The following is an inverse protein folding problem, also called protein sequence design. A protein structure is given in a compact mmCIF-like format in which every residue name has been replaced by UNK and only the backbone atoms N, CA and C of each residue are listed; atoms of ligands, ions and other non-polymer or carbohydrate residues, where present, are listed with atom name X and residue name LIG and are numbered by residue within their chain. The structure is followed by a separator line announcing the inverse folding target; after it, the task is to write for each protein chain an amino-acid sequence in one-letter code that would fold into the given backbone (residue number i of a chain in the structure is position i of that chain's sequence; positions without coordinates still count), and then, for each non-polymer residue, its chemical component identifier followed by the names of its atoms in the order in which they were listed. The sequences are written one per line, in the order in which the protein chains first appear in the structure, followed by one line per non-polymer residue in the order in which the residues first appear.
data_IF_509546027038
#
_entry.id   IF_509546027038
#
_cell.length_a   1.000
_cell.length_b   1.000
_cell.length_c   1.000
_cell.angle_alpha   90.00
_cell.angle_beta   90.00
_cell.angle_gamma   90.00
#
_symmetry.space_group_name_H-M   'P 1'
#
loop_
_entity.id
_entity.type
_entity.pdbx_description
1 polymer ?
#
# COMPACT_ATOMS: atom_id res chain seq x y z
N UNK A 1 -3.65 41.57 17.85
CA UNK A 1 -3.68 42.46 16.53
C UNK A 1 -3.43 41.68 15.78
N UNK A 2 -3.98 42.31 14.10
CA UNK A 2 -4.15 41.54 12.82
C UNK A 2 -3.11 42.34 12.32
N UNK A 3 -1.67 41.43 11.95
CA UNK A 3 -0.81 41.78 10.91
C UNK A 3 -1.26 41.67 9.70
N UNK A 4 -1.28 43.04 9.44
CA UNK A 4 -2.31 43.11 7.96
C UNK A 4 -1.27 42.03 6.81
N UNK A 5 -2.19 40.99 6.23
CA UNK A 5 -1.78 40.14 5.48
C UNK A 5 -1.15 40.72 4.32
N UNK A 6 0.09 41.50 3.61
CA UNK A 6 0.40 41.76 2.72
C UNK A 6 0.96 41.02 2.01
N UNK A 7 1.15 41.19 0.79
CA UNK A 7 1.80 40.35 -0.31
C UNK A 7 3.04 40.00 -0.50
N UNK A 8 4.04 40.54 0.26
CA UNK A 8 5.60 40.17 0.04
C UNK A 8 5.21 39.00 1.89
N UNK A 9 4.73 38.98 2.51
CA UNK A 9 4.40 38.34 3.80
C UNK A 9 4.49 36.38 3.00
N UNK A 10 5.32 35.70 3.83
CA UNK A 10 5.75 34.65 3.80
C UNK A 10 4.86 33.81 4.36
N UNK A 11 3.75 33.23 3.36
CA UNK A 11 2.54 32.24 4.38
C UNK A 11 2.76 31.33 4.93
N UNK A 12 3.57 30.74 4.13
CA UNK A 12 4.16 29.18 4.89
C UNK A 12 4.86 29.38 6.24
N UNK A 13 5.98 30.37 6.29
CA UNK A 13 6.02 30.99 8.04
C UNK A 13 5.00 31.23 8.86
N UNK A 14 4.12 32.54 8.44
CA UNK A 14 3.36 32.74 8.84
C UNK A 14 2.19 31.96 9.36
N UNK A 15 1.86 30.73 8.28
CA UNK A 15 1.18 29.37 9.04
C UNK A 15 1.53 28.70 9.44
N UNK A 16 3.13 28.77 9.76
CA UNK A 16 4.15 27.88 10.42
C UNK A 16 4.15 26.46 9.94
N UNK A 17 3.69 26.45 8.50
CA UNK A 17 3.56 25.51 7.07
C UNK A 17 5.37 25.15 6.72
N UNK A 18 6.30 25.53 7.59
CA UNK A 18 7.62 25.28 7.20
C UNK A 18 7.86 23.85 7.16
N UNK A 19 7.49 23.33 8.66
CA UNK A 19 7.93 21.75 8.43
C UNK A 19 6.81 21.00 7.03
N UNK A 20 5.56 21.37 7.16
CA UNK A 20 5.10 20.42 6.60
C UNK A 20 5.22 20.62 4.78
N UNK A 21 5.88 21.67 4.45
CA UNK A 21 6.62 22.44 2.84
C UNK A 21 7.89 21.46 2.91
N UNK A 22 8.91 21.52 3.34
CA UNK A 22 10.23 20.87 3.87
C UNK A 22 9.77 19.25 3.55
N UNK A 23 8.76 18.67 4.20
CA UNK A 23 8.49 17.11 4.11
C UNK A 23 8.30 16.64 2.89
N UNK A 24 7.02 17.39 2.13
CA UNK A 24 6.56 16.88 1.74
C UNK A 24 6.61 17.67 0.03
N UNK A 25 6.83 18.81 -0.21
CA UNK A 25 7.52 19.55 -1.70
C UNK A 25 8.67 19.41 -1.73
N UNK A 26 9.93 19.20 -0.49
CA UNK A 26 11.22 19.84 -0.98
C UNK A 26 11.55 18.53 -1.98
N UNK A 27 10.82 17.63 -1.77
CA UNK A 27 11.72 16.42 -2.44
C UNK A 27 10.19 15.81 -3.54
N UNK A 28 10.17 14.86 -4.63
CA UNK A 28 9.61 14.23 -5.53
C UNK A 28 9.25 13.22 -4.93
N UNK A 29 8.04 13.20 -4.09
CA UNK A 29 6.71 12.34 -3.63
C UNK A 29 6.30 11.58 -4.82
N UNK A 30 6.94 10.10 -4.93
CA UNK A 30 6.55 9.27 -5.71
C UNK A 30 6.26 8.00 -4.68
N UNK A 31 5.04 8.36 -3.67
CA UNK A 31 4.59 7.17 -2.68
C UNK A 31 3.44 6.39 -3.86
N UNK A 32 3.14 5.51 -3.36
CA UNK A 32 2.16 4.51 -4.02
C UNK A 32 1.41 4.63 -3.17
N UNK A 33 -0.11 4.58 -3.52
CA UNK A 33 -1.17 3.82 -2.08
C UNK A 33 -1.10 2.76 -0.92
N UNK A 34 0.06 1.63 -1.91
CA UNK A 34 0.59 0.86 -0.68
C UNK A 34 1.62 1.27 0.77
N UNK A 35 1.99 2.30 0.48
CA UNK A 35 2.74 2.95 1.37
C UNK A 35 2.21 3.95 2.65
N UNK A 36 0.57 4.34 2.37
CA UNK A 36 -0.41 4.23 3.20
C UNK A 36 -1.66 3.09 3.64
N UNK A 37 -1.21 2.20 3.27
CA UNK A 37 -2.02 1.11 3.26
C UNK A 37 -1.59 -0.12 3.47
N UNK A 38 0.11 -0.42 4.19
CA UNK A 38 0.95 -1.36 4.15
C UNK A 38 0.40 -2.72 4.69
N UNK A 39 -1.11 -2.75 5.70
CA UNK A 39 -1.36 -4.33 5.83
C UNK A 39 -2.82 -4.40 5.29
N UNK A 40 -3.26 -3.64 4.02
CA UNK A 40 -4.08 -4.34 3.07
C UNK A 40 -3.34 -4.95 1.86
N UNK A 41 -4.41 -6.29 2.51
CA UNK A 41 -3.83 -7.36 0.99
C UNK A 41 -4.02 -7.24 -0.61
N UNK A 42 -3.55 -7.12 -1.45
CA UNK A 42 -4.11 -7.36 -2.70
C UNK A 42 -3.11 -6.01 -3.23
N UNK A 43 -3.51 -6.19 -4.98
CA UNK A 43 -2.39 -4.86 -5.92
C UNK A 43 -3.17 -3.65 -5.49
N UNK A 44 -3.24 -2.96 -5.02
CA UNK A 44 -4.13 -1.71 -4.39
C UNK A 44 -3.40 -0.39 -5.41
N UNK A 45 -2.62 -0.94 -5.84
CA UNK A 45 -1.51 0.30 -6.23
C UNK A 45 -2.33 0.36 -7.85
N UNK A 46 -3.37 -0.31 -8.33
CA UNK A 46 -3.77 -0.50 -9.88
C UNK A 46 -4.64 0.97 -9.48
N UNK A 47 -4.88 1.70 -10.91
CA UNK A 47 -5.78 3.11 -11.26
C UNK A 47 -7.01 2.34 -10.59
N UNK A 48 -7.67 3.04 -10.43
CA UNK A 48 -9.16 2.95 -10.32
C UNK A 48 -9.76 2.61 -11.50
N UNK A 49 -10.67 2.16 -11.22
CA UNK A 49 -12.10 1.49 -12.01
C UNK A 49 -12.52 2.86 -12.78
N UNK A 50 -12.92 2.55 -13.75
CA UNK A 50 -13.20 3.33 -14.51
C UNK A 50 -14.92 3.12 -14.58
N UNK A 51 -15.51 2.52 -13.97
CA UNK A 51 -17.08 2.49 -13.61
C UNK A 51 -17.54 3.41 -12.79
N UNK A 52 -18.95 4.19 -13.12
CA UNK A 52 -18.88 5.11 -12.75
C UNK A 52 -19.18 5.32 -10.59
N UNK A 53 -18.64 4.21 -10.54
CA UNK A 53 -18.95 3.40 -8.68
C UNK A 53 -17.85 4.56 -8.15
N UNK A 54 -17.51 5.79 -8.48
CA UNK A 54 -16.52 6.86 -7.82
C UNK A 54 -17.00 7.29 -6.23
N UNK A 55 -16.65 7.83 -5.67
CA UNK A 55 -17.22 8.47 -4.93
C UNK A 55 -17.34 10.12 -5.45
N UNK A 56 -16.72 10.11 -5.95
CA UNK A 56 -17.01 11.57 -7.08
C UNK A 56 -18.27 12.02 -7.50
N UNK A 57 -18.65 10.78 -8.38
CA UNK A 57 -19.95 10.38 -8.76
C UNK A 57 -21.07 10.62 -7.73
N UNK A 58 -21.01 10.10 -6.33
CA UNK A 58 -21.35 9.91 -5.33
C UNK A 58 -22.09 11.41 -4.72
N UNK A 59 -21.20 12.07 -4.87
CA UNK A 59 -20.90 13.44 -4.46
C UNK A 59 -21.39 14.39 -5.50
N UNK A 60 -21.47 14.69 -6.53
CA UNK A 60 -21.87 15.51 -7.87
C UNK A 60 -23.64 14.89 -8.19
N UNK A 61 -23.68 13.80 -7.93
CA UNK A 61 -24.78 13.09 -8.00
C UNK A 61 -25.57 12.44 -6.79
N UNK A 62 -25.48 13.01 -5.40
CA UNK A 62 -26.23 12.29 -3.96
C UNK A 62 -27.14 11.23 -4.63
N UNK A 63 -27.42 10.40 -4.07
CA UNK A 63 -28.83 9.72 -4.31
C UNK A 63 -30.05 10.13 -3.64
N UNK A 64 -30.93 10.33 -3.55
CA UNK A 64 -32.08 10.62 -3.16
C UNK A 64 -32.13 10.08 -1.68
N UNK A 65 -31.82 10.79 -0.68
CA UNK A 65 -31.70 10.58 0.50
C UNK A 65 -33.12 10.50 1.30
N UNK A 66 -34.06 10.29 0.38
CA UNK A 66 -35.39 10.40 1.23
C UNK A 66 -35.72 9.09 1.60
N UNK A 67 -35.65 8.14 1.45
CA UNK A 67 -35.25 6.84 2.44
C UNK A 67 -34.20 6.25 3.35
N UNK A 68 -34.56 5.58 4.11
CA UNK A 68 -33.14 4.74 4.86
C UNK A 68 -33.47 4.00 4.49
N UNK A 69 -31.87 3.45 4.35
CA UNK A 69 -31.81 1.93 3.53
C UNK A 69 -32.21 1.02 4.49
N UNK A 70 -32.85 0.09 3.45
CA UNK A 70 -33.63 -1.13 4.11
C UNK A 70 -32.33 -2.02 4.50
N UNK A 71 -32.05 -2.78 5.13
CA UNK A 71 -31.34 -4.09 5.38
C UNK A 71 -31.67 -5.35 4.52
N UNK A 72 -31.00 -5.81 3.12
CA UNK A 72 -31.39 -6.79 2.69
C UNK A 72 -31.83 -7.46 3.30
N UNK A 73 -32.90 -8.34 2.98
CA UNK A 73 -33.79 -9.54 3.77
C UNK A 73 -32.77 -11.08 3.45
N UNK A 74 -32.61 -11.79 4.79
CA UNK A 74 -32.21 -13.57 3.89
C UNK A 74 -32.36 -14.01 3.06
N UNK A 75 -33.82 -13.67 2.69
CA UNK A 75 -34.25 -14.16 1.17
C UNK A 75 -33.32 -13.69 -0.44
N UNK A 76 -33.23 -12.18 -0.11
CA UNK A 76 -32.57 -11.36 -0.96
C UNK A 76 -31.19 -11.58 -0.92
N UNK A 77 -30.23 -12.24 0.12
CA UNK A 77 -29.00 -12.37 0.35
C UNK A 77 -28.72 -13.93 -0.45
N UNK A 78 -29.94 -14.73 -0.75
CA UNK A 78 -29.59 -16.07 -1.14
C UNK A 78 -28.87 -16.18 -2.35
N UNK A 79 -29.02 -14.65 -3.63
CA UNK A 79 -28.90 -14.23 -4.72
C UNK A 79 -26.86 -14.36 -4.53
N UNK A 80 -26.63 -14.05 -3.06
CA UNK A 80 -25.45 -14.20 -3.18
C UNK A 80 -25.02 -14.56 -2.88
N UNK A 81 -24.70 -16.42 -2.47
CA UNK A 81 -24.32 -17.49 -2.39
C UNK A 81 -23.45 -17.73 -2.92
N UNK A 82 -21.97 -17.96 -2.64
CA UNK A 82 -20.96 -18.90 -3.53
C UNK A 82 -21.40 -20.32 -3.85
N UNK A 83 -21.29 -20.62 -5.07
CA UNK A 83 -21.23 -22.16 -5.90
C UNK A 83 -20.05 -22.38 -5.67
N UNK A 84 -19.72 -23.52 -5.57
CA UNK A 84 -18.10 -24.44 -5.64
C UNK A 84 -18.18 -24.29 -6.71
N UNK A 85 -16.34 -24.21 -7.05
CA UNK A 85 -16.02 -23.68 -8.48
C UNK A 85 -14.63 -22.92 -8.61
N UNK A 86 -13.98 -23.54 -9.43
CA UNK A 86 -12.61 -22.26 -9.77
C UNK A 86 -13.13 -21.12 -9.93
N UNK A 87 -12.79 -20.34 -8.93
CA UNK A 87 -13.01 -18.69 -8.94
C UNK A 87 -12.61 -17.82 -9.95
N UNK A 88 -13.62 -16.85 -10.60
CA UNK A 88 -13.57 -16.15 -11.55
C UNK A 88 -11.79 -15.84 -11.38
N UNK A 89 -11.32 -15.71 -12.76
CA UNK A 89 -10.01 -15.30 -13.12
C UNK A 89 -9.90 -13.31 -12.57
N UNK A 90 -10.55 -12.61 -12.93
CA UNK A 90 -11.29 -11.33 -12.16
C UNK A 90 -10.65 -11.54 -10.39
N UNK A 91 -11.19 -12.35 -9.73
CA UNK A 91 -10.85 -12.58 -8.36
C UNK A 91 -9.74 -12.88 -7.68
N UNK A 92 -9.04 -13.54 -8.43
CA UNK A 92 -8.00 -14.29 -8.14
C UNK A 92 -6.33 -13.31 -7.88
N UNK A 93 -6.85 -12.08 -8.80
CA UNK A 93 -5.53 -11.42 -8.37
C UNK A 93 -6.01 -10.42 -6.77
N UNK A 94 -7.14 -10.48 -6.26
CA UNK A 94 -7.64 -9.67 -5.57
C UNK A 94 -6.69 -10.10 -3.97
N UNK A 95 -6.37 -11.33 -4.08
CA UNK A 95 -5.76 -12.20 -2.90
C UNK A 95 -3.88 -11.90 -2.77
N UNK A 96 -3.64 -11.65 -4.23
CA UNK A 96 -2.04 -11.67 -4.28
C UNK A 96 -1.69 -10.65 -3.65
N UNK A 97 -0.92 -10.86 -2.27
CA UNK A 97 0.17 -9.65 -2.50
C UNK A 97 1.00 -9.66 -3.30
N UNK A 98 1.95 -8.58 -3.43
CA UNK A 98 2.87 -8.35 -4.33
C UNK A 98 4.11 -8.60 -3.93
N UNK A 99 4.83 -9.56 -4.50
CA UNK A 99 6.12 -10.21 -3.82
C UNK A 99 7.21 -9.31 -3.49
N UNK A 100 7.45 -8.92 -2.04
CA UNK A 100 8.25 -8.59 -1.14
C UNK A 100 9.17 -8.74 -1.52
N UNK A 101 10.08 -7.28 -2.20
CA UNK A 101 11.26 -7.42 -2.83
C UNK A 101 12.29 -6.93 -1.72
N UNK A 102 13.15 -8.39 -1.12
CA UNK A 102 14.17 -9.02 -0.63
C UNK A 102 15.00 -7.56 -1.31
N UNK A 103 15.74 -6.32 -0.09
CA UNK A 103 16.47 -6.17 -0.72
C UNK A 103 18.20 -6.61 -0.34
N UNK A 104 18.55 -7.14 -1.57
CA UNK A 104 19.61 -7.90 -1.38
C UNK A 104 20.43 -7.06 -0.53
N UNK A 105 20.64 -7.04 0.45
CA UNK A 105 21.98 -6.50 1.60
C UNK A 105 23.14 -7.35 0.82
N UNK A 106 24.19 -6.64 -0.32
CA UNK A 106 24.93 -6.48 -0.70
C UNK A 106 26.42 -6.73 0.44
N UNK A 107 26.87 -7.81 0.77
CA UNK A 107 27.57 -8.41 1.48
C UNK A 107 28.48 -8.36 0.72
N UNK A 108 29.79 -7.31 0.82
CA UNK A 108 31.43 -7.45 0.14
C UNK A 108 31.78 -8.28 1.26
N UNK A 109 31.65 -9.36 0.78
CA UNK A 109 32.77 -10.72 1.68
C UNK A 109 34.02 -10.27 0.87
N UNK A 110 34.60 -9.76 1.74
CA UNK A 110 36.47 -9.33 1.33
C UNK A 110 36.55 -11.20 1.46
N UNK A 111 37.40 -11.35 0.10
CA UNK A 111 37.75 -12.51 -0.17
C UNK A 111 39.28 -12.26 0.40
N UNK A 112 39.12 -13.39 1.55
CA UNK A 112 40.99 -13.86 1.78
C UNK A 112 40.65 -14.94 2.26
N UNK A 113 41.48 -15.04 2.04
CA UNK A 113 42.55 -17.02 2.62
C UNK A 113 41.57 -18.17 2.90
N UNK A 114 41.86 -19.25 2.01
CA UNK A 114 41.55 -20.55 2.72
C UNK A 114 42.83 -20.45 3.84
N UNK A 115 41.92 -21.31 4.86
CA UNK A 115 43.15 -22.53 5.48
C UNK A 115 42.54 -24.36 4.91
N UNK A 116 43.42 -24.97 4.48
CA UNK A 116 43.67 -26.42 4.36
C UNK A 116 42.88 -27.16 5.33
N UNK A 117 42.30 -28.37 5.11
CA UNK A 117 41.41 -29.23 5.54
C UNK A 117 41.99 -30.17 6.59
N UNK A 118 42.36 -30.96 8.02
CA UNK A 118 42.80 -31.39 8.69
C UNK A 118 42.75 -32.73 8.44
N UNK A 119 43.57 -33.46 7.52
CA UNK A 119 44.10 -35.03 7.37
C UNK A 119 43.29 -35.50 8.65
N UNK A 120 42.80 -36.69 8.78
CA UNK A 120 42.36 -37.41 10.12
C UNK A 120 43.83 -38.88 9.89
N UNK A 121 44.41 -39.01 11.15
CA UNK A 121 45.01 -39.99 11.81
C UNK A 121 44.14 -41.28 11.79
N UNK A 122 44.49 -42.22 11.25
CA UNK A 122 44.25 -43.74 11.80
C UNK A 122 44.18 -43.89 13.27
N UNK A 123 43.52 -44.30 14.15
CA UNK A 123 43.97 -45.58 15.32
C UNK A 123 43.11 -46.46 14.84
N UNK A 124 44.20 -47.97 15.38
CA UNK A 124 43.82 -49.15 15.38
C UNK A 124 43.41 -49.36 17.00
N UNK A 125 42.95 -50.64 17.15
CA UNK A 125 43.07 -51.92 17.86
C UNK A 125 42.00 -51.23 19.19
N UNK A 126 40.95 -52.43 19.70
CA UNK A 126 41.03 -53.51 20.13
C UNK A 126 40.46 -54.49 19.87
#
# INVERSE_FOLDING_TARGET
GTTELTGSTNLITHYNLEHAYNKFCGKKVKEKLSNFLPDLPGMIDLPGSHDSSSLRSLIEKPPICGSSFTPLTGAMLTGFRLHAGPLPEQCRLMHIQPPKKKNKHKHKQSRTQDPVPPETPSDSDH
#
